data_IF_032657715063
#
_entry.id   IF_032657715063
#
_cell.length_a   1.000
_cell.length_b   1.000
_cell.length_c   1.000
_cell.angle_alpha   90.00
_cell.angle_beta   90.00
_cell.angle_gamma   90.00
#
_symmetry.space_group_name_H-M   'P 1'
#
loop_
_entity.id
_entity.type
_entity.pdbx_description
1 polymer ?
#
# COMPACT_ATOMS: atom_id res chain seq x y z
N UNK A 1 13.80 16.80 -49.62
CA UNK A 1 13.96 18.14 -48.28
C UNK A 1 13.83 18.07 -47.20
N UNK A 2 15.60 18.41 -46.83
CA UNK A 2 16.43 17.66 -45.71
C UNK A 2 15.85 19.09 -44.20
N UNK A 3 15.20 17.53 -43.09
CA UNK A 3 14.75 18.33 -42.30
C UNK A 3 15.97 18.00 -41.21
N UNK A 4 16.42 19.54 -41.29
CA UNK A 4 17.68 19.48 -40.30
C UNK A 4 17.13 19.99 -38.80
N UNK A 5 17.30 19.00 -37.52
CA UNK A 5 16.77 18.71 -36.45
C UNK A 5 17.63 19.87 -35.38
N UNK A 6 17.02 20.69 -35.06
CA UNK A 6 17.57 21.64 -33.98
C UNK A 6 17.70 21.26 -32.66
N UNK A 7 19.69 21.34 -32.82
CA UNK A 7 20.44 20.52 -31.54
C UNK A 7 19.42 20.61 -29.83
N UNK A 8 19.68 20.20 -29.49
CA UNK A 8 18.42 20.20 -28.06
C UNK A 8 19.49 20.57 -27.14
N UNK A 9 20.88 20.34 -27.50
CA UNK A 9 21.62 20.73 -25.76
C UNK A 9 21.93 22.05 -25.53
N UNK A 10 21.06 22.79 -26.32
CA UNK A 10 20.72 24.57 -25.90
C UNK A 10 20.23 24.49 -24.88
N UNK A 11 19.50 23.75 -24.83
CA UNK A 11 17.77 23.77 -23.57
C UNK A 11 18.60 24.00 -21.76
N UNK A 12 19.63 23.09 -21.98
CA UNK A 12 20.15 22.98 -20.73
C UNK A 12 21.30 23.72 -19.97
N UNK A 13 21.63 24.17 -21.07
CA UNK A 13 22.71 25.34 -20.26
C UNK A 13 21.96 26.55 -19.50
N UNK A 14 20.28 26.76 -19.62
CA UNK A 14 19.77 27.96 -19.25
C UNK A 14 19.64 27.57 -17.88
N UNK A 15 19.26 25.86 -17.58
CA UNK A 15 18.87 26.02 -16.06
C UNK A 15 19.92 26.05 -15.18
N UNK A 16 21.67 25.54 -15.61
CA UNK A 16 22.52 25.78 -15.01
C UNK A 16 23.04 27.55 -14.04
N UNK A 17 22.92 28.30 -14.90
CA UNK A 17 22.61 29.71 -14.70
C UNK A 17 21.95 29.95 -13.22
N UNK A 18 20.81 29.28 -13.26
CA UNK A 18 19.73 29.60 -12.00
C UNK A 18 20.46 28.98 -10.66
N UNK A 19 20.58 28.02 -10.97
CA UNK A 19 21.47 27.22 -9.29
C UNK A 19 22.54 28.04 -9.08
N UNK A 20 23.09 29.09 -9.67
CA UNK A 20 24.39 29.62 -9.26
C UNK A 20 24.31 31.03 -8.73
N UNK A 21 23.10 31.63 -9.13
CA UNK A 21 22.60 32.94 -8.56
C UNK A 21 21.80 32.54 -7.37
N UNK A 22 20.98 31.67 -6.85
CA UNK A 22 20.22 31.35 -5.52
C UNK A 22 21.87 30.65 -4.31
N UNK A 23 22.51 30.46 -4.77
CA UNK A 23 23.64 30.18 -3.72
C UNK A 23 24.55 31.15 -3.20
N UNK A 24 24.39 32.40 -3.35
CA UNK A 24 24.77 33.44 -2.92
C UNK A 24 23.92 34.34 -2.10
N UNK A 25 22.63 34.07 -2.24
CA UNK A 25 21.77 34.78 -1.10
C UNK A 25 21.66 33.78 0.65
N UNK A 26 22.38 32.67 0.75
CA UNK A 26 22.09 31.88 2.04
C UNK A 26 23.08 32.38 2.99
N UNK A 27 24.03 33.69 2.67
CA UNK A 27 24.69 33.65 3.93
C UNK A 27 24.64 35.36 4.53
N UNK A 28 23.07 35.65 4.75
CA UNK A 28 23.04 36.84 5.27
C UNK A 28 22.27 37.17 6.13
N UNK A 29 21.66 35.65 6.71
CA UNK A 29 20.72 35.93 8.17
C UNK A 29 21.48 35.55 9.48
N UNK A 30 21.49 36.66 10.06
CA UNK A 30 22.45 36.10 11.72
C UNK A 30 21.47 35.45 12.45
N UNK A 31 21.71 34.56 13.45
CA UNK A 31 21.12 33.72 14.09
C UNK A 31 20.36 34.76 15.45
N UNK A 32 19.13 34.20 15.54
CA UNK A 32 18.19 34.71 16.74
C UNK A 32 18.65 33.79 18.10
N UNK A 33 19.00 34.85 19.64
CA UNK A 33 19.36 33.86 20.22
C UNK A 33 19.03 32.94 20.88
N UNK A 34 19.41 32.34 21.92
CA UNK A 34 18.70 30.97 22.93
C UNK A 34 17.40 31.57 23.97
N UNK A 35 16.48 31.45 24.34
CA UNK A 35 16.27 31.60 25.88
C UNK A 35 15.81 29.95 26.30
N UNK A 36 15.88 30.26 27.77
CA UNK A 36 15.14 28.73 28.11
C UNK A 36 13.49 30.00 29.13
N UNK A 37 12.88 28.27 28.80
CA UNK A 37 11.95 28.98 30.02
C UNK A 37 11.38 27.71 30.61
N UNK A 38 11.62 27.24 32.13
CA UNK A 38 11.33 26.65 33.26
C UNK A 38 9.72 26.92 33.73
N UNK A 39 9.16 26.34 34.35
CA UNK A 39 8.15 26.53 35.59
C UNK A 39 6.41 26.60 35.22
N UNK A 40 6.47 25.51 36.40
CA UNK A 40 4.66 25.30 36.98
C UNK A 40 3.73 25.40 36.02
N UNK A 41 2.36 24.62 36.91
CA UNK A 41 2.01 23.72 38.06
C UNK A 41 0.88 23.88 38.63
N UNK A 42 0.48 22.40 38.84
CA UNK A 42 -0.45 22.70 39.89
C UNK A 42 -1.92 22.38 39.59
N UNK A 43 -2.67 20.95 39.57
CA UNK A 43 -3.14 20.68 40.14
C UNK A 43 -5.03 20.47 39.18
N UNK A 44 -5.74 19.92 39.26
CA UNK A 44 -6.86 19.54 39.95
C UNK A 44 -7.52 17.94 39.46
N UNK A 45 -7.79 17.13 40.67
CA UNK A 45 -8.88 16.47 40.18
C UNK A 45 -9.88 16.55 41.26
N UNK A 46 -10.90 15.87 41.73
CA UNK A 46 -11.13 14.86 41.25
C UNK A 46 -12.53 14.56 40.68
N UNK A 47 -13.12 13.13 39.87
CA UNK A 47 -14.58 13.11 40.09
C UNK A 47 -14.40 11.77 40.44
N UNK A 48 -15.55 10.93 40.97
CA UNK A 48 -15.58 9.57 41.47
C UNK A 48 -17.19 8.75 40.78
N UNK A 49 -17.01 7.89 40.13
CA UNK A 49 -17.83 7.10 39.63
C UNK A 49 -17.51 5.36 40.37
N UNK A 50 -19.09 5.33 40.51
CA UNK A 50 -19.61 4.23 41.82
C UNK A 50 -19.69 2.89 40.47
N UNK A 51 -19.10 1.61 41.68
CA UNK A 51 -19.67 0.15 41.20
C UNK A 51 -20.82 -0.27 41.51
N UNK A 52 -21.16 -1.41 40.80
CA UNK A 52 -22.59 -2.85 40.93
C UNK A 52 -22.75 -2.50 42.23
N UNK A 53 -24.29 -3.37 42.34
CA UNK A 53 -24.82 -4.48 42.05
C UNK A 53 -26.23 -4.76 41.67
N UNK A 54 -26.94 -6.06 41.74
CA UNK A 54 -27.63 -6.37 41.67
C UNK A 54 -29.14 -6.18 41.66
N UNK A 55 -30.18 -6.80 41.71
CA UNK A 55 -30.61 -8.35 41.63
C UNK A 55 -31.70 -9.04 40.55
N UNK A 56 -31.91 -10.20 40.39
CA UNK A 56 -32.80 -11.02 39.72
C UNK A 56 -34.46 -10.88 40.36
N UNK A 57 -35.63 -11.51 39.52
CA UNK A 57 -35.94 -12.69 40.22
C UNK A 57 -37.16 -12.82 39.00
N UNK A 58 -37.59 -14.43 38.64
CA UNK A 58 -38.21 -14.73 37.43
C UNK A 58 -39.74 -15.05 38.08
N UNK A 59 -40.52 -15.15 36.62
CA UNK A 59 -41.96 -16.13 37.02
C UNK A 59 -42.34 -16.00 35.20
N UNK A 60 -42.54 -17.55 34.83
CA UNK A 60 -43.12 -18.29 33.77
C UNK A 60 -44.73 -17.65 34.02
N UNK A 61 -45.85 -17.91 33.02
CA UNK A 61 -45.87 -19.33 32.34
C UNK A 61 -47.06 -19.21 31.42
N UNK A 62 -47.41 -19.23 30.25
CA UNK A 62 -47.03 -20.79 29.66
C UNK A 62 -47.54 -20.52 27.94
N UNK A 63 -47.08 -21.47 26.86
CA UNK A 63 -47.60 -22.24 25.50
C UNK A 63 -48.48 -21.43 24.61
N UNK A 64 -48.16 -21.48 23.25
CA UNK A 64 -48.65 -21.93 22.32
C UNK A 64 -47.86 -22.83 20.90
N UNK A 65 -47.64 -23.60 20.76
CA UNK A 65 -46.84 -24.04 19.34
C UNK A 65 -47.66 -23.84 17.90
N UNK A 66 -47.28 -23.31 17.34
CA UNK A 66 -47.45 -23.91 15.62
C UNK A 66 -46.25 -23.96 15.21
N UNK A 67 -46.10 -24.58 13.64
CA UNK A 67 -44.97 -24.72 12.40
C UNK A 67 -44.75 -23.86 11.60
N UNK A 68 -43.40 -23.21 11.72
CA UNK A 68 -42.95 -22.41 10.18
C UNK A 68 -41.67 -22.97 10.02
N UNK A 69 -41.95 -23.78 9.36
CA UNK A 69 -40.13 -24.63 8.43
C UNK A 69 -39.24 -23.31 7.87
N UNK A 70 -38.37 -22.76 8.43
CA UNK A 70 -37.02 -21.98 7.98
C UNK A 70 -35.73 -22.77 8.41
N UNK A 71 -35.36 -22.92 7.36
CA UNK A 71 -33.92 -23.39 6.72
C UNK A 71 -32.83 -23.08 7.69
N UNK A 72 -32.54 -23.48 8.95
CA UNK A 72 -31.69 -23.01 10.17
C UNK A 72 -29.99 -23.01 9.43
N UNK A 73 -29.71 -22.32 8.98
CA UNK A 73 -28.22 -22.03 8.65
C UNK A 73 -27.41 -23.05 9.10
N UNK A 74 -27.09 -22.95 7.31
CA UNK A 74 -25.50 -23.68 7.07
C UNK A 74 -24.74 -22.74 7.30
N UNK A 75 -24.29 -22.84 8.75
CA UNK A 75 -23.30 -22.08 9.67
C UNK A 75 -22.10 -21.76 8.60
N UNK A 76 -21.76 -20.75 7.85
CA UNK A 76 -20.66 -21.02 6.83
C UNK A 76 -19.41 -20.55 7.64
N UNK A 77 -19.02 -21.89 7.96
CA UNK A 77 -17.26 -21.79 8.12
C UNK A 77 -16.72 -20.88 7.56
N UNK A 78 -15.96 -20.26 8.30
CA UNK A 78 -15.25 -18.79 7.86
C UNK A 78 -14.53 -19.00 6.39
N UNK A 79 -14.21 -18.87 5.63
CA UNK A 79 -13.48 -18.98 4.03
C UNK A 79 -12.09 -18.69 4.92
N UNK A 80 -10.88 -19.73 4.89
CA UNK A 80 -9.90 -19.84 5.30
C UNK A 80 -9.16 -18.78 4.04
N UNK A 81 -8.75 -17.38 4.42
CA UNK A 81 -8.92 -16.47 3.54
C UNK A 81 -6.95 -16.49 2.76
N UNK A 82 -7.09 -17.01 1.97
CA UNK A 82 -5.63 -17.16 0.72
C UNK A 82 -5.47 -16.54 -0.20
N UNK A 83 -4.49 -16.18 -0.50
CA UNK A 83 -3.76 -15.27 -1.40
C UNK A 83 -4.49 -15.81 -2.85
N UNK A 84 -5.15 -15.13 -3.25
CA UNK A 84 -5.41 -15.42 -5.09
C UNK A 84 -4.47 -15.50 -5.81
N UNK A 85 -4.38 -16.84 -6.45
CA UNK A 85 -3.99 -17.17 -7.59
C UNK A 85 -4.17 -16.26 -8.78
N UNK A 86 -3.22 -16.17 -9.64
CA UNK A 86 -2.66 -15.20 -11.26
C UNK A 86 -4.45 -15.67 -11.75
N UNK A 87 -4.77 -16.39 -11.78
CA UNK A 87 -6.05 -16.46 -12.66
C UNK A 87 -7.62 -15.82 -12.27
N UNK A 88 -7.39 -15.67 -10.72
CA UNK A 88 -8.33 -15.15 -10.05
C UNK A 88 -8.43 -13.42 -9.70
N UNK A 89 -6.21 -13.31 -9.80
CA UNK A 89 -6.33 -11.71 -9.72
C UNK A 89 -6.61 -11.54 -11.27
N UNK A 90 -6.23 -11.78 -12.50
CA UNK A 90 -6.91 -11.35 -13.80
C UNK A 90 -8.12 -11.10 -13.91
N UNK A 91 -8.84 -12.35 -13.15
CA UNK A 91 -10.30 -12.16 -13.74
C UNK A 91 -11.11 -11.19 -12.71
N UNK A 92 -10.65 -10.56 -11.58
CA UNK A 92 -10.89 -9.37 -10.44
C UNK A 92 -10.54 -8.27 -10.66
N UNK A 93 -9.46 -8.24 -11.49
CA UNK A 93 -8.97 -6.89 -11.35
C UNK A 93 -8.73 -6.50 -12.89
N UNK A 94 -8.51 -4.93 -13.13
CA UNK A 94 -8.17 -4.67 -14.65
C UNK A 94 -6.92 -4.51 -14.63
N UNK A 95 -6.25 -5.15 -15.79
CA UNK A 95 -4.61 -5.18 -15.91
C UNK A 95 -4.71 -2.93 -16.43
N UNK A 96 -3.69 -2.52 -16.68
CA UNK A 96 -3.21 -1.09 -16.99
C UNK A 96 -3.21 -1.25 -18.52
N UNK A 97 -4.16 -0.76 -19.40
CA UNK A 97 -4.41 -0.65 -21.18
C UNK A 97 -2.95 -0.03 -21.25
N UNK A 98 -1.94 1.01 -20.68
CA UNK A 98 -1.08 1.39 -21.06
C UNK A 98 0.25 0.98 -20.64
N UNK A 99 0.65 -0.26 -20.17
CA UNK A 99 1.36 -0.95 -19.54
C UNK A 99 1.36 -2.51 -20.18
N UNK A 100 1.97 -2.79 -20.91
CA UNK A 100 2.06 -4.41 -21.51
C UNK A 100 2.19 -5.36 -20.06
N UNK A 101 1.71 -6.54 -19.86
CA UNK A 101 2.49 -6.96 -18.97
C UNK A 101 3.59 -8.08 -19.45
N UNK A 102 4.42 -8.27 -18.64
CA UNK A 102 5.94 -9.03 -18.87
C UNK A 102 5.93 -10.15 -18.38
N UNK A 103 5.24 -11.08 -19.40
CA UNK A 103 5.22 -12.82 -19.12
C UNK A 103 6.65 -13.54 -18.89
N UNK A 104 6.99 -14.18 -17.95
CA UNK A 104 8.30 -14.89 -17.94
C UNK A 104 9.54 -13.74 -17.86
N UNK A 105 8.88 -12.63 -17.20
CA UNK A 105 9.71 -11.46 -17.17
C UNK A 105 10.89 -11.58 -16.25
N UNK A 106 12.13 -11.26 -17.02
CA UNK A 106 13.55 -11.61 -15.73
C UNK A 106 13.75 -10.35 -14.59
N UNK A 107 14.07 -10.61 -13.96
CA UNK A 107 14.07 -10.06 -12.44
C UNK A 107 15.65 -10.27 -12.53
N UNK A 108 16.47 -9.07 -12.07
CA UNK A 108 17.75 -8.95 -10.92
C UNK A 108 18.07 -8.76 -9.88
N UNK A 109 18.03 -9.53 -8.93
CA UNK A 109 18.22 -9.24 -7.24
C UNK A 109 19.19 -8.66 -7.02
N UNK A 110 19.37 -7.70 -5.92
CA UNK A 110 20.90 -7.18 -5.49
C UNK A 110 21.89 -7.81 -5.36
N UNK A 111 22.04 -9.39 -4.96
CA UNK A 111 23.30 -9.93 -4.73
C UNK A 111 23.57 -10.48 -6.34
N UNK A 112 22.74 -10.22 -7.42
CA UNK A 112 23.19 -10.18 -8.81
C UNK A 112 22.33 -12.13 -9.11
N UNK A 113 21.89 -12.18 -8.07
CA UNK A 113 20.87 -13.82 -8.74
C UNK A 113 20.00 -13.24 -9.09
N UNK A 114 19.46 -13.83 -10.52
CA UNK A 114 18.23 -13.77 -11.60
C UNK A 114 16.82 -14.48 -11.60
N UNK A 115 16.03 -14.28 -11.57
CA UNK A 115 14.30 -15.22 -11.75
C UNK A 115 13.63 -14.48 -12.93
N UNK A 116 12.60 -15.36 -13.19
CA UNK A 116 11.56 -15.26 -14.07
C UNK A 116 10.12 -15.18 -12.99
N UNK A 117 9.53 -14.22 -13.13
CA UNK A 117 8.34 -14.17 -13.09
C UNK A 117 7.37 -13.18 -13.89
N UNK A 118 6.24 -13.17 -13.34
CA UNK A 118 4.98 -12.26 -14.46
C UNK A 118 4.77 -11.24 -13.35
N UNK A 119 4.95 -9.96 -14.54
CA UNK A 119 4.93 -8.63 -13.62
C UNK A 119 3.07 -8.24 -14.44
N UNK A 120 2.60 -7.32 -13.59
CA UNK A 120 1.04 -6.94 -14.23
C UNK A 120 1.05 -5.37 -13.57
N UNK A 121 0.87 -4.58 -14.30
CA UNK A 121 0.12 -3.24 -13.64
C UNK A 121 -1.29 -3.26 -13.76
N UNK A 122 -1.69 -2.95 -12.42
CA UNK A 122 -3.53 -3.17 -12.31
C UNK A 122 -3.99 -1.23 -12.72
N UNK A 123 -4.89 -1.32 -13.74
CA UNK A 123 -5.32 0.04 -13.91
C UNK A 123 -5.79 0.52 -12.85
N UNK A 124 -5.44 1.92 -12.36
CA UNK A 124 -6.03 3.06 -11.30
C UNK A 124 -7.38 2.71 -11.31
N UNK A 125 -7.74 2.81 -9.63
CA UNK A 125 -9.46 2.98 -9.02
C UNK A 125 -9.37 4.39 -7.95
N UNK A 126 -10.73 4.46 -7.73
CA UNK A 126 -10.82 5.52 -6.49
C UNK A 126 -10.47 5.04 -5.33
N UNK A 127 -9.87 3.85 -5.24
CA UNK A 127 -9.25 3.38 -3.93
C UNK A 127 -8.15 2.84 -4.27
N UNK A 128 -6.75 2.84 -4.76
CA UNK A 128 -5.53 2.58 -5.08
C UNK A 128 -5.47 3.40 -6.71
N UNK A 129 -3.88 3.43 -6.77
CA UNK A 129 -3.24 3.52 -7.53
C UNK A 129 -2.04 3.09 -8.03
N UNK A 130 -1.26 2.92 -9.15
CA UNK A 130 0.33 2.66 -9.42
C UNK A 130 0.55 1.15 -8.88
N UNK A 131 -1.21 0.47 -9.10
CA UNK A 131 -0.91 -1.15 -8.84
C UNK A 131 -0.38 -1.94 -9.66
N UNK A 132 0.55 -2.84 -8.90
CA UNK A 132 1.09 -3.97 -9.73
C UNK A 132 1.50 -5.33 -9.13
N UNK A 133 1.41 -6.44 -9.28
CA UNK A 133 1.47 -7.73 -8.55
C UNK A 133 2.40 -8.66 -9.95
N UNK A 134 3.37 -8.91 -8.80
CA UNK A 134 4.24 -10.44 -9.48
C UNK A 134 3.79 -11.89 -9.00
N UNK A 135 3.92 -12.31 -10.21
CA UNK A 135 3.20 -13.89 -10.10
C UNK A 135 4.64 -14.71 -9.64
N UNK A 136 4.94 -15.56 -9.51
CA UNK A 136 5.78 -16.69 -9.20
C UNK A 136 5.37 -17.83 -9.13
N UNK A 137 5.27 -18.86 -10.22
CA UNK A 137 4.55 -20.33 -10.58
C UNK A 137 3.00 -20.14 -9.92
N UNK A 138 1.84 -18.92 -11.03
CA UNK A 138 0.68 -18.90 -10.59
C UNK A 138 0.37 -18.33 -9.52
N UNK A 139 1.26 -17.93 -8.04
CA UNK A 139 0.89 -17.48 -7.33
C UNK A 139 1.52 -16.39 -7.06
N UNK A 140 1.10 -15.31 -5.60
CA UNK A 140 0.98 -14.05 -5.94
C UNK A 140 2.43 -13.73 -4.94
N UNK A 141 3.59 -13.24 -5.81
CA UNK A 141 4.48 -13.32 -5.05
C UNK A 141 4.85 -11.89 -4.45
N UNK A 142 4.09 -10.34 -4.86
CA UNK A 142 4.18 -9.43 -4.53
C UNK A 142 3.19 -8.47 -4.61
N UNK A 143 2.49 -7.78 -4.28
CA UNK A 143 1.54 -6.67 -4.04
C UNK A 143 1.96 -5.28 -3.53
N UNK A 144 1.85 -4.29 -4.81
CA UNK A 144 2.39 -3.10 -4.67
C UNK A 144 1.87 -2.01 -5.38
N UNK A 145 0.94 -1.22 -4.63
CA UNK A 145 0.30 0.44 -4.62
C UNK A 145 0.12 1.59 -4.00
N UNK A 146 0.00 2.07 -3.97
CA UNK A 146 -0.70 3.58 -3.12
C UNK A 146 -2.20 3.85 -3.25
N UNK A 147 -2.31 3.48 -1.94
CA UNK A 147 -3.86 3.95 -0.92
C UNK A 147 -4.33 4.85 -1.83
N UNK A 148 -5.44 5.19 -2.09
CA UNK A 148 -6.35 6.36 -2.12
C UNK A 148 -7.06 6.94 -1.26
N UNK A 149 -7.95 8.18 -1.16
CA UNK A 149 -9.33 8.85 -0.68
C UNK A 149 -9.39 8.02 1.50
N UNK A 150 -7.98 7.74 1.94
CA UNK A 150 -7.79 7.31 3.26
C UNK A 150 -8.28 5.94 3.26
N UNK A 151 -8.41 4.98 2.75
CA UNK A 151 -8.42 3.95 2.44
C UNK A 151 -7.48 3.22 3.07
N UNK A 152 -7.21 2.16 3.52
CA UNK A 152 -6.33 1.76 4.61
C UNK A 152 -5.57 0.48 3.58
N UNK A 153 -3.98 0.47 3.35
CA UNK A 153 -3.41 -0.58 2.76
C UNK A 153 -3.86 -2.27 3.05
N UNK A 154 -4.21 -2.71 4.22
CA UNK A 154 -4.71 -3.66 4.96
C UNK A 154 -6.06 -4.34 4.35
N UNK A 155 -6.66 -2.81 4.55
CA UNK A 155 -8.26 -3.74 3.80
C UNK A 155 -8.35 -3.83 2.24
N UNK A 156 -7.25 -2.97 1.43
CA UNK A 156 -7.19 -3.26 -0.37
C UNK A 156 -6.29 -4.94 -0.36
N UNK A 157 -5.10 -5.22 0.81
CA UNK A 157 -4.80 -6.72 0.58
C UNK A 157 -5.81 -7.59 0.53
N UNK A 158 -6.69 -7.44 1.47
CA UNK A 158 -7.55 -8.42 1.59
C UNK A 158 -8.28 -9.00 0.85
N UNK A 159 -8.55 -7.79 -0.22
CA UNK A 159 -8.79 -8.08 -1.66
C UNK A 159 -7.96 -8.82 -2.82
N UNK A 160 -6.83 -8.94 -1.99
CA UNK A 160 -5.68 -10.02 -3.21
C UNK A 160 -6.10 -11.62 -2.26
N UNK A 161 -6.64 -11.23 -0.98
CA UNK A 161 -6.57 -12.74 -0.12
C UNK A 161 -5.40 -12.42 1.12
N UNK A 162 -4.98 -11.49 0.90
CA UNK A 162 -3.26 -11.63 1.91
C UNK A 162 -4.02 -11.05 3.12
N UNK A 163 -3.52 -11.29 4.34
CA UNK A 163 -4.05 -10.50 5.60
C UNK A 163 -2.93 -10.07 6.52
N UNK A 164 -1.36 -10.24 6.05
CA UNK A 164 -0.41 -10.31 6.36
C UNK A 164 -0.16 -8.45 6.11
N UNK A 165 0.39 -8.01 7.42
CA UNK A 165 0.47 -6.29 7.24
C UNK A 165 1.18 -5.68 6.56
N UNK A 166 0.70 -4.60 5.31
CA UNK A 166 1.92 -4.18 4.43
C UNK A 166 3.13 -3.40 4.78
N UNK A 167 4.01 -3.22 4.21
CA UNK A 167 5.28 -2.21 4.47
C UNK A 167 4.56 -0.64 3.56
N UNK A 168 4.56 0.37 4.39
CA UNK A 168 5.05 1.52 4.14
C UNK A 168 6.29 1.72 3.35
N UNK A 169 6.75 2.09 2.24
CA UNK A 169 8.02 2.08 1.37
C UNK A 169 8.37 3.60 1.87
N UNK A 170 9.54 3.73 2.33
CA UNK A 170 10.68 5.20 2.77
C UNK A 170 10.86 5.48 1.39
N UNK A 171 10.38 6.74 1.10
CA UNK A 171 11.40 8.01 0.11
C UNK A 171 10.52 7.77 -0.93
N UNK A 172 9.68 6.93 -1.18
CA UNK A 172 8.82 6.94 -2.69
C UNK A 172 7.08 8.11 -2.14
N UNK A 173 6.17 7.92 -3.48
CA UNK A 173 5.30 8.69 -3.34
C UNK A 173 4.12 8.04 -2.17
N UNK A 174 4.13 7.51 -1.28
CA UNK A 174 3.06 6.85 -0.36
C UNK A 174 2.80 5.21 -0.49
N UNK A 175 3.80 4.34 -1.32
CA UNK A 175 3.42 3.03 -1.69
C UNK A 175 3.60 2.43 -0.75
N UNK A 176 2.73 1.05 -0.51
CA UNK A 176 2.79 -0.06 0.31
C UNK A 176 2.85 -1.34 -0.60
N UNK A 177 3.56 -2.28 -0.36
CA UNK A 177 3.69 -3.44 -0.51
C UNK A 177 4.11 -4.53 0.29
N UNK A 178 3.56 -6.02 -0.24
CA UNK A 178 3.57 -6.79 0.33
C UNK A 178 4.47 -7.88 -0.33
N UNK A 179 5.18 -8.71 0.21
CA UNK A 179 6.03 -9.94 -0.77
C UNK A 179 5.91 -11.41 0.22
N UNK A 180 4.71 -12.04 -0.35
CA UNK A 180 5.24 -13.44 0.23
C UNK A 180 6.15 -14.28 -0.31
N UNK A 181 6.70 -13.95 -1.49
CA UNK A 181 8.01 -14.67 -1.68
C UNK A 181 9.11 -13.74 -0.76
N UNK A 182 9.80 -13.63 -0.32
CA UNK A 182 10.64 -12.58 0.59
C UNK A 182 12.24 -11.85 -0.55
N UNK A 183 12.17 -12.71 -1.92
CA UNK A 183 13.49 -11.83 -2.58
C UNK A 183 12.73 -11.14 -3.75
N UNK A 184 11.38 -11.09 -3.69
CA UNK A 184 10.57 -9.85 -4.57
C UNK A 184 10.37 -8.64 -3.69
N UNK A 185 10.64 -8.60 -2.20
CA UNK A 185 10.21 -7.22 -2.03
C UNK A 185 11.37 -6.08 -3.08
N UNK A 186 10.51 -4.89 -2.74
CA UNK A 186 11.26 -4.12 -3.95
C UNK A 186 12.65 -3.65 -3.48
N UNK A 187 13.06 -3.50 -2.29
CA UNK A 187 14.51 -3.34 -1.93
C UNK A 187 15.54 -3.99 -2.25
N UNK A 188 14.88 -5.47 -3.04
CA UNK A 188 15.54 -6.87 -2.85
C UNK A 188 15.58 -7.13 -4.47
N UNK A 189 15.14 -6.09 -4.84
CA UNK A 189 15.15 -6.03 -7.04
C UNK A 189 15.70 -4.77 -7.39
N UNK A 190 17.22 -5.06 -8.01
CA UNK A 190 17.94 -4.44 -8.86
C UNK A 190 17.06 -3.80 -10.18
N UNK A 191 16.62 -4.58 -10.68
CA UNK A 191 16.07 -4.38 -12.14
C UNK A 191 14.99 -4.92 -12.25
N UNK A 192 13.57 -4.46 -12.76
CA UNK A 192 12.20 -5.22 -12.79
C UNK A 192 12.74 -5.54 -14.75
N UNK A 193 11.73 -6.39 -14.84
CA UNK A 193 11.63 -6.58 -16.48
C UNK A 193 11.46 -5.68 -17.71
N UNK A 194 10.40 -4.30 -17.15
CA UNK A 194 10.31 -3.16 -17.84
C UNK A 194 11.91 -1.78 -17.22
N UNK A 195 12.86 -2.57 -17.29
CA UNK A 195 13.79 -1.67 -16.95
C UNK A 195 14.98 -2.36 -17.86
N UNK A 196 14.58 -3.58 -18.93
CA UNK A 196 15.63 -4.57 -19.10
C UNK A 196 15.46 -4.26 -20.54
N UNK A 197 14.16 -3.89 -21.67
CA UNK A 197 13.91 -3.56 -22.77
C UNK A 197 13.98 -1.98 -23.39
#
# INVERSE_FOLDING_TARGET
MNNVEKPWYKRWQVWLGIIVALGLLGKILPEPPQEKSEAKEVAKAPDEQQDKNKASIVKDEEKSQKDAEITKDKESKPSEIKPLTKEEVLNKFTIDPDIDPYIDGPYIFVDGETDTADYYALADTDRYKNASVIFKDGQIARVKFIPLNDVKAEDLLIEFGITEKPRKLRGMAGFHEIALISKYWSQNIERSPFELD
#
